data_IF_671220480152
#
_entry.id   IF_671220480152
#
_cell.length_a   1.000
_cell.length_b   1.000
_cell.length_c   1.000
_cell.angle_alpha   90.00
_cell.angle_beta   90.00
_cell.angle_gamma   90.00
#
_symmetry.space_group_name_H-M   'P 1'
#
loop_
_entity.id
_entity.type
_entity.pdbx_description
1 polymer ?
#
# COMPACT_ATOMS: atom_id res chain seq x y z
N UNK A 1 17.89 16.49 10.25
CA UNK A 1 18.94 15.14 10.13
C UNK A 1 18.15 14.01 11.17
N UNK A 2 17.81 13.01 10.23
CA UNK A 2 17.37 11.77 11.06
C UNK A 2 18.29 10.60 11.24
N UNK A 3 18.29 10.60 12.37
CA UNK A 3 19.09 9.66 12.87
C UNK A 3 18.73 8.02 12.61
N UNK A 4 19.94 7.49 12.08
CA UNK A 4 20.00 6.15 11.60
C UNK A 4 19.01 5.35 12.41
N UNK A 5 17.73 4.37 11.77
CA UNK A 5 17.11 3.63 12.53
C UNK A 5 17.89 1.68 12.35
N UNK A 6 18.28 1.75 13.27
CA UNK A 6 18.90 0.21 13.37
C UNK A 6 17.79 -1.06 13.41
N UNK A 7 17.98 -2.09 12.91
CA UNK A 7 17.44 -3.02 13.05
C UNK A 7 16.70 -3.91 14.47
N UNK A 8 17.61 -3.42 15.11
CA UNK A 8 17.00 -3.58 16.87
C UNK A 8 15.95 -2.61 17.12
N UNK A 9 15.62 -1.67 16.68
CA UNK A 9 14.55 -1.06 17.18
C UNK A 9 12.93 -0.86 16.57
N UNK A 10 13.15 -2.34 15.77
CA UNK A 10 11.97 -2.35 15.34
C UNK A 10 11.67 -3.67 15.50
N UNK A 11 13.09 -5.00 15.38
CA UNK A 11 12.37 -5.88 15.32
C UNK A 11 11.55 -6.35 16.15
N UNK A 12 10.91 -7.67 16.08
CA UNK A 12 10.44 -8.44 17.37
C UNK A 12 11.62 -9.33 17.96
N UNK A 13 11.73 -9.43 18.94
CA UNK A 13 12.49 -10.51 20.02
C UNK A 13 11.89 -11.51 20.35
N UNK A 14 10.56 -11.43 20.06
CA UNK A 14 9.88 -12.87 20.57
C UNK A 14 9.53 -13.18 19.32
N UNK A 15 10.65 -14.60 19.05
CA UNK A 15 10.73 -15.48 17.66
C UNK A 15 10.13 -16.70 17.88
N UNK A 16 9.44 -17.13 17.52
CA UNK A 16 8.99 -18.56 17.54
C UNK A 16 9.53 -19.38 16.56
N UNK A 17 10.08 -20.64 17.05
CA UNK A 17 10.94 -21.50 16.61
C UNK A 17 10.15 -22.58 16.51
N UNK A 18 11.03 -23.73 15.69
CA UNK A 18 10.88 -24.92 15.05
C UNK A 18 12.05 -25.88 14.97
N UNK A 19 11.93 -27.10 15.71
CA UNK A 19 13.08 -27.90 15.57
C UNK A 19 13.19 -28.91 14.12
N UNK A 20 13.94 -28.89 13.00
CA UNK A 20 14.39 -29.43 11.55
C UNK A 20 13.60 -30.89 11.88
N UNK A 21 13.41 -31.58 12.67
CA UNK A 21 12.99 -33.46 12.64
C UNK A 21 11.45 -32.85 12.68
N UNK A 22 10.80 -31.84 12.93
CA UNK A 22 9.09 -31.55 13.19
C UNK A 22 8.27 -31.76 12.22
N UNK A 23 7.35 -32.23 12.14
CA UNK A 23 6.33 -32.44 11.24
C UNK A 23 6.07 -31.59 10.24
N UNK A 24 5.65 -31.32 9.34
CA UNK A 24 4.87 -30.16 8.70
C UNK A 24 3.25 -30.12 9.34
N UNK A 25 3.11 -30.56 9.69
CA UNK A 25 1.72 -30.77 10.69
C UNK A 25 1.98 -30.11 12.18
N UNK A 26 2.83 -29.99 12.65
CA UNK A 26 3.51 -29.37 13.94
C UNK A 26 4.09 -27.87 13.47
N UNK A 27 4.52 -27.87 12.96
CA UNK A 27 4.77 -26.22 11.87
C UNK A 27 3.38 -25.77 11.73
N UNK A 28 2.71 -26.53 10.93
CA UNK A 28 1.38 -25.67 10.39
C UNK A 28 0.53 -25.26 12.11
N UNK A 29 0.88 -26.24 13.21
CA UNK A 29 -0.40 -26.06 14.03
C UNK A 29 0.47 -24.87 15.02
N UNK A 30 1.92 -24.59 14.90
CA UNK A 30 2.24 -23.68 15.90
C UNK A 30 1.93 -22.20 15.33
N UNK A 31 2.45 -22.39 13.92
CA UNK A 31 1.95 -21.00 13.43
C UNK A 31 0.74 -20.62 13.48
N UNK A 32 -0.24 -21.45 13.11
CA UNK A 32 -2.23 -21.44 13.79
C UNK A 32 -1.76 -20.73 15.52
N UNK A 33 -1.53 -21.40 16.20
CA UNK A 33 -1.74 -20.91 17.43
C UNK A 33 -0.84 -19.78 18.25
N UNK A 34 0.07 -19.79 17.95
CA UNK A 34 0.74 -18.05 17.78
C UNK A 34 0.47 -17.37 17.25
N UNK A 35 -0.20 -17.07 15.92
CA UNK A 35 -0.28 -16.36 14.89
C UNK A 35 0.43 -15.59 14.39
N UNK A 36 1.56 -16.45 13.86
CA UNK A 36 2.86 -15.89 13.09
C UNK A 36 2.96 -16.51 11.62
N UNK A 37 3.59 -15.73 10.83
CA UNK A 37 3.38 -16.14 9.67
C UNK A 37 4.79 -17.09 9.18
N UNK A 38 5.42 -17.45 10.16
CA UNK A 38 6.55 -18.46 9.70
C UNK A 38 7.39 -18.84 10.92
N UNK A 39 8.28 -19.57 11.25
CA UNK A 39 8.87 -20.35 12.17
C UNK A 39 10.58 -20.61 11.62
N UNK A 40 11.32 -19.74 12.75
CA UNK A 40 12.54 -20.25 12.82
C UNK A 40 13.05 -21.18 12.83
N UNK A 41 13.69 -21.95 12.26
CA UNK A 41 14.34 -23.26 12.31
C UNK A 41 15.63 -23.37 12.99
N UNK A 42 15.57 -23.81 14.05
CA UNK A 42 16.80 -23.78 14.77
C UNK A 42 17.20 -25.22 14.55
N UNK A 43 18.15 -25.89 14.94
CA UNK A 43 19.03 -27.27 14.99
C UNK A 43 20.56 -26.48 15.95
N UNK A 44 20.37 -27.60 17.26
CA UNK A 44 21.62 -27.40 18.38
C UNK A 44 21.75 -25.86 18.80
N UNK A 45 20.55 -25.42 18.72
CA UNK A 45 20.63 -23.66 19.03
C UNK A 45 21.07 -22.49 17.71
N UNK A 46 21.36 -23.47 16.70
CA UNK A 46 21.81 -22.22 15.75
C UNK A 46 20.36 -22.17 14.51
N UNK A 47 20.35 -20.74 14.34
CA UNK A 47 19.08 -20.76 13.64
C UNK A 47 19.84 -21.26 11.74
N UNK A 48 19.03 -21.75 11.08
CA UNK A 48 19.71 -22.83 10.15
C UNK A 48 18.37 -22.51 9.33
N UNK A 49 17.45 -22.47 9.26
CA UNK A 49 16.74 -22.22 8.23
C UNK A 49 15.31 -21.42 8.42
N UNK A 50 13.94 -21.19 7.67
CA UNK A 50 12.66 -20.49 8.01
C UNK A 50 11.64 -21.42 7.12
N UNK A 51 10.44 -21.30 7.70
CA UNK A 51 9.49 -22.11 7.20
C UNK A 51 8.44 -21.60 7.36
N UNK A 52 7.28 -20.77 6.35
CA UNK A 52 6.40 -20.13 6.53
C UNK A 52 5.12 -20.75 6.01
N UNK A 53 3.73 -19.68 6.09
CA UNK A 53 2.09 -20.58 5.73
C UNK A 53 2.72 -20.95 4.28
N UNK A 54 3.39 -20.13 3.37
CA UNK A 54 3.52 -20.22 2.01
C UNK A 54 4.39 -21.32 1.67
N UNK A 55 5.28 -21.93 2.08
CA UNK A 55 5.83 -23.09 2.01
C UNK A 55 4.77 -24.33 2.61
N UNK A 56 4.05 -24.02 3.61
CA UNK A 56 3.00 -24.90 3.42
C UNK A 56 1.91 -25.69 2.79
N UNK A 57 0.97 -24.20 2.09
CA UNK A 57 0.59 -24.37 1.09
C UNK A 57 0.60 -24.91 -0.20
N UNK A 58 1.97 -24.43 -0.38
CA UNK A 58 3.07 -25.29 -1.63
C UNK A 58 3.25 -26.59 -1.59
N UNK A 59 3.52 -27.15 -0.35
CA UNK A 59 3.64 -28.57 -0.40
C UNK A 59 2.53 -29.40 -0.59
N UNK A 60 1.34 -28.68 0.81
CA UNK A 60 -0.17 -29.08 0.45
C UNK A 60 -0.65 -29.82 -1.29
N UNK A 61 -0.10 -28.17 -2.32
CA UNK A 61 -0.45 -28.40 -3.81
C UNK A 61 0.73 -29.35 -4.67
N UNK A 62 1.47 -29.82 -3.86
CA UNK A 62 2.35 -30.86 -4.47
C UNK A 62 1.72 -32.88 -3.87
N UNK A 63 0.65 -32.79 -3.12
CA UNK A 63 -0.06 -33.48 -2.72
C UNK A 63 1.39 -34.46 -1.20
N UNK A 64 1.92 -33.62 -0.82
CA UNK A 64 2.72 -34.06 0.51
C UNK A 64 1.85 -34.51 1.79
N UNK A 65 2.36 -35.63 2.54
CA UNK A 65 1.46 -35.86 3.39
C UNK A 65 2.34 -35.16 4.59
N UNK A 66 1.30 -33.85 5.07
CA UNK A 66 2.20 -33.04 6.15
C UNK A 66 2.79 -33.75 8.03
N UNK A 67 2.10 -35.02 7.71
CA UNK A 67 2.07 -35.73 9.15
C UNK A 67 3.57 -36.62 9.11
N UNK A 68 3.93 -36.85 8.03
CA UNK A 68 5.16 -37.33 7.53
C UNK A 68 6.24 -36.85 7.05
N UNK A 69 6.23 -35.46 5.96
CA UNK A 69 7.31 -34.16 5.71
C UNK A 69 7.67 -33.87 7.18
N UNK A 70 8.92 -33.70 7.27
CA UNK A 70 9.80 -32.70 7.91
C UNK A 70 10.11 -31.18 7.75
N UNK A 71 9.74 -30.29 8.54
CA UNK A 71 10.37 -28.87 8.56
C UNK A 71 11.60 -29.20 7.85
N UNK A 72 12.92 -29.66 8.17
CA UNK A 72 13.72 -29.45 6.79
C UNK A 72 14.06 -29.69 5.69
N UNK A 73 12.82 -30.70 5.36
CA UNK A 73 13.02 -31.37 3.59
C UNK A 73 11.62 -29.76 3.20
N UNK A 74 11.44 -29.08 3.53
CA UNK A 74 10.33 -27.65 2.78
C UNK A 74 10.96 -26.56 3.31
N UNK A 75 11.59 -26.55 4.13
CA UNK A 75 12.05 -24.89 4.91
C UNK A 75 13.35 -24.30 3.95
N UNK A 76 13.48 -23.20 4.03
CA UNK A 76 14.09 -22.30 2.86
C UNK A 76 15.57 -22.18 3.66
N UNK A 77 16.79 -22.80 3.20
CA UNK A 77 18.00 -22.86 3.48
C UNK A 77 18.75 -22.62 2.03
N UNK A 78 20.25 -21.53 1.98
CA UNK A 78 20.60 -21.21 3.81
C UNK A 78 20.13 -19.85 3.88
N UNK A 79 19.91 -20.12 4.88
CA UNK A 79 19.07 -19.12 5.78
C UNK A 79 19.56 -17.54 5.64
N UNK A 80 19.02 -16.62 5.08
CA UNK A 80 19.29 -15.08 5.15
C UNK A 80 19.07 -14.11 6.26
N UNK A 81 20.08 -13.66 6.79
CA UNK A 81 20.05 -12.81 7.54
C UNK A 81 20.70 -12.00 8.11
N UNK A 82 20.30 -10.60 8.81
CA UNK A 82 20.96 -9.57 8.94
C UNK A 82 21.07 -9.32 10.56
N UNK A 83 22.27 -8.25 10.65
CA UNK A 83 22.65 -7.98 11.98
C UNK A 83 21.49 -7.11 12.99
N UNK A 84 21.71 -6.92 14.00
CA UNK A 84 20.89 -6.03 14.77
C UNK A 84 21.08 -4.63 15.01
N UNK A 85 22.69 -4.14 14.57
CA UNK A 85 23.02 -3.30 14.41
C UNK A 85 23.09 -2.54 12.65
N UNK A 86 22.26 -3.68 11.80
CA UNK A 86 22.35 -3.15 10.52
C UNK A 86 21.43 -1.69 10.38
N UNK A 87 21.48 -0.81 9.68
CA UNK A 87 20.55 -0.15 8.76
C UNK A 87 19.28 -0.48 8.78
N UNK A 88 17.84 -0.13 9.14
CA UNK A 88 16.64 -0.36 7.97
C UNK A 88 16.62 -0.17 6.78
N UNK A 89 17.67 0.34 5.73
CA UNK A 89 18.05 0.51 4.76
C UNK A 89 18.73 -0.64 4.13
N UNK A 90 19.83 -1.03 4.86
CA UNK A 90 20.54 -2.08 4.51
C UNK A 90 19.30 -3.77 4.39
N UNK A 91 18.59 -3.48 5.60
CA UNK A 91 17.58 -5.13 5.75
C UNK A 91 16.59 -4.88 5.21
N UNK A 92 16.04 -3.63 4.26
CA UNK A 92 15.13 -3.25 3.33
C UNK A 92 15.25 -4.23 1.77
N UNK A 93 16.55 -3.78 1.29
CA UNK A 93 17.58 -3.76 -0.02
C UNK A 93 18.27 -5.58 0.57
N UNK A 94 18.08 -6.08 1.66
CA UNK A 94 18.29 -7.17 1.48
C UNK A 94 17.19 -8.47 1.66
N UNK A 95 15.84 -7.51 2.16
CA UNK A 95 14.94 -8.00 1.86
C UNK A 95 14.04 -8.13 0.31
N UNK A 96 14.80 -7.27 -0.36
CA UNK A 96 14.20 -7.12 -1.94
C UNK A 96 14.95 -7.79 -2.72
N UNK A 97 16.20 -7.94 -2.41
CA UNK A 97 16.96 -8.45 -3.09
C UNK A 97 16.73 -9.74 -3.19
N UNK A 98 16.71 -10.37 -1.99
CA UNK A 98 16.83 -11.85 -1.48
C UNK A 98 15.37 -12.45 -1.83
N UNK A 99 14.25 -11.87 -2.48
CA UNK A 99 12.75 -11.99 -2.65
C UNK A 99 12.33 -12.75 -1.35
N UNK A 100 12.69 -12.09 -0.15
CA UNK A 100 12.19 -12.58 0.68
C UNK A 100 11.53 -11.56 1.98
N UNK A 101 10.04 -11.97 2.49
CA UNK A 101 9.61 -10.94 3.02
C UNK A 101 9.69 -11.15 4.85
N UNK A 102 11.17 -12.07 5.47
CA UNK A 102 11.47 -11.89 6.27
C UNK A 102 12.84 -12.04 6.99
N UNK A 103 13.67 -11.48 7.84
CA UNK A 103 15.16 -11.66 7.57
C UNK A 103 14.92 -11.92 9.81
N UNK A 104 15.43 -13.12 9.67
CA UNK A 104 15.90 -13.05 11.26
C UNK A 104 16.82 -12.76 11.33
N UNK A 105 16.84 -11.83 12.85
CA UNK A 105 18.17 -11.10 13.08
C UNK A 105 19.18 -12.18 14.42
N UNK A 106 19.85 -11.80 13.58
CA UNK A 106 21.27 -12.73 14.69
C UNK A 106 22.48 -11.96 15.09
N UNK A 107 23.08 -12.28 16.28
CA UNK A 107 24.03 -11.92 16.89
C UNK A 107 24.77 -12.79 17.35
N UNK A 108 26.28 -12.34 16.82
CA UNK A 108 27.35 -13.22 17.40
C UNK A 108 26.73 -14.98 17.09
N UNK A 109 25.95 -15.41 16.48
CA UNK A 109 25.65 -16.76 15.73
C UNK A 109 24.21 -17.28 16.65
N UNK A 110 23.48 -16.11 17.50
CA UNK A 110 22.27 -16.58 18.21
C UNK A 110 21.30 -15.98 17.74
N UNK A 111 20.12 -16.33 17.22
CA UNK A 111 18.41 -15.73 17.50
C UNK A 111 18.50 -14.23 18.08
N UNK A 112 18.57 -13.15 17.33
CA UNK A 112 18.05 -12.35 18.66
C UNK A 112 16.97 -11.52 18.33
N UNK A 113 16.56 -11.91 16.90
CA UNK A 113 15.20 -11.57 16.45
C UNK A 113 14.11 -11.65 15.09
N UNK A 114 13.52 -11.13 14.87
CA UNK A 114 12.57 -11.69 13.19
C UNK A 114 12.49 -10.19 13.22
N UNK A 115 12.87 -9.59 11.55
CA UNK A 115 12.78 -8.19 10.90
C UNK A 115 11.08 -8.73 9.98
N UNK A 116 10.09 -8.18 9.49
CA UNK A 116 9.47 -8.37 8.38
C UNK A 116 9.36 -7.25 7.54
N UNK A 117 8.75 -7.44 6.21
CA UNK A 117 8.40 -6.42 5.33
C UNK A 117 7.72 -5.61 5.97
N UNK A 118 6.41 -5.72 7.17
CA UNK A 118 5.85 -5.14 7.52
C UNK A 118 5.97 -4.06 9.00
N UNK A 119 6.84 -4.98 9.51
CA UNK A 119 7.65 -4.01 10.35
C UNK A 119 8.31 -3.12 10.32
N UNK A 120 9.19 -3.34 8.57
CA UNK A 120 10.01 -2.51 8.21
C UNK A 120 8.84 -1.24 7.81
N UNK A 121 8.17 -1.15 6.18
CA UNK A 121 7.05 -0.53 6.11
C UNK A 121 6.72 0.45 7.05
N UNK A 122 6.13 0.06 8.44
CA UNK A 122 6.27 1.37 9.80
C UNK A 122 6.76 2.22 9.88
N UNK A 123 8.46 2.63 9.39
CA UNK A 123 9.87 3.19 9.82
C UNK A 123 10.03 3.49 8.41
N UNK A 124 9.65 3.18 7.51
CA UNK A 124 9.99 3.62 5.75
C UNK A 124 9.09 4.84 5.15
N UNK A 125 8.57 5.62 5.96
CA UNK A 125 8.11 6.67 5.24
C UNK A 125 9.12 7.94 4.60
N UNK A 126 10.55 7.62 5.00
CA UNK A 126 11.56 8.93 4.75
C UNK A 126 13.11 8.47 4.10
N UNK A 127 12.70 7.54 3.61
CA UNK A 127 14.25 6.93 2.90
C UNK A 127 13.99 6.80 1.37
N UNK A 128 13.01 6.82 0.78
CA UNK A 128 12.58 7.08 -0.91
C UNK A 128 13.50 7.89 -1.72
N UNK A 129 13.98 9.05 -1.06
CA UNK A 129 14.44 10.12 -1.63
C UNK A 129 16.36 10.16 -1.69
N UNK A 130 16.80 9.31 -1.07
CA UNK A 130 18.35 9.57 -0.97
C UNK A 130 19.34 8.45 -1.49
N UNK A 131 19.27 8.09 -2.65
CA UNK A 131 19.83 7.20 -3.80
C UNK A 131 19.48 6.93 -5.04
N UNK A 132 18.50 8.26 -5.63
CA UNK A 132 18.85 8.48 -7.01
C UNK A 132 19.15 9.92 -7.59
N UNK A 133 20.52 10.14 -7.22
CA UNK A 133 20.86 11.17 -8.08
C UNK A 133 20.88 10.98 -9.74
N UNK A 134 20.25 12.12 -10.27
CA UNK A 134 19.62 11.87 -11.81
C UNK A 134 18.61 10.51 -12.04
N UNK A 135 17.74 10.79 -11.78
CA UNK A 135 15.95 11.11 -12.52
C UNK A 135 14.70 11.58 -12.63
N UNK A 136 15.28 12.80 -12.90
CA UNK A 136 14.15 13.91 -13.82
C UNK A 136 13.18 13.21 -14.38
N UNK A 137 12.26 12.48 -14.02
CA UNK A 137 10.67 12.44 -14.60
C UNK A 137 9.68 12.56 -13.69
N UNK A 138 9.47 14.12 -14.06
CA UNK A 138 8.22 14.15 -13.86
C UNK A 138 7.20 14.03 -15.18
N UNK A 139 6.16 13.06 -15.23
CA UNK A 139 5.63 13.17 -16.43
C UNK A 139 4.29 14.00 -15.86
N UNK A 140 4.06 14.60 -16.11
CA UNK A 140 2.29 15.71 -16.47
C UNK A 140 1.95 14.63 -17.51
N UNK A 141 1.34 13.93 -17.54
CA UNK A 141 0.29 13.44 -19.00
C UNK A 141 -1.03 13.32 -18.26
N UNK A 142 -2.45 13.74 -18.87
CA UNK A 142 -3.72 13.25 -18.38
C UNK A 142 -3.62 11.71 -19.01
N UNK A 143 -4.31 10.57 -18.19
CA UNK A 143 -4.46 9.81 -18.93
C UNK A 143 -5.84 9.83 -18.85
N UNK A 144 -6.56 8.97 -20.14
CA UNK A 144 -7.79 8.78 -20.83
C UNK A 144 -8.79 8.81 -20.39
N UNK A 145 -9.44 8.38 -18.87
CA UNK A 145 -10.36 8.12 -18.66
C UNK A 145 -11.37 8.77 -17.35
N UNK A 146 -10.81 10.00 -17.25
CA UNK A 146 -11.26 11.42 -16.43
C UNK A 146 -12.12 12.11 -17.33
N UNK A 147 -13.36 12.17 -16.97
CA UNK A 147 -14.47 13.01 -17.67
C UNK A 147 -14.29 14.54 -17.91
N UNK A 148 -13.74 14.91 -16.17
CA UNK A 148 -13.32 16.73 -15.83
C UNK A 148 -12.08 16.57 -15.09
N UNK A 149 -11.87 18.01 -15.66
CA UNK A 149 -10.20 18.58 -14.41
C UNK A 149 -10.63 19.56 -13.79
N UNK A 150 -10.12 20.03 -12.83
CA UNK A 150 -10.41 21.60 -12.43
C UNK A 150 -9.01 22.15 -11.58
N UNK A 151 -8.54 23.12 -12.67
CA UNK A 151 -7.34 24.14 -12.40
C UNK A 151 -6.83 24.01 -11.43
N UNK A 152 -7.31 23.96 -10.18
CA UNK A 152 -6.46 23.51 -8.38
C UNK A 152 -6.02 22.09 -8.17
N UNK A 153 -6.36 21.27 -9.13
CA UNK A 153 -6.31 19.79 -8.94
C UNK A 153 -4.65 19.47 -9.64
N UNK A 154 -3.61 18.46 -8.52
CA UNK A 154 -2.58 18.41 -8.85
C UNK A 154 -2.42 16.78 -9.21
N UNK A 155 -2.31 16.19 -9.99
CA UNK A 155 -2.30 14.88 -10.81
C UNK A 155 -0.47 14.52 -11.11
N UNK A 156 -0.18 13.20 -10.06
CA UNK A 156 1.49 12.49 -10.39
C UNK A 156 1.16 11.45 -10.23
N UNK A 157 1.40 10.69 -11.83
CA UNK A 157 1.82 8.62 -11.62
C UNK A 157 3.45 9.20 -11.76
N UNK A 158 3.81 7.83 -10.91
CA UNK A 158 5.26 7.51 -11.22
C UNK A 158 5.09 6.30 -11.23
N UNK A 159 6.12 5.58 -12.54
CA UNK A 159 5.88 4.54 -12.92
C UNK A 159 8.08 3.83 -12.44
N UNK A 160 7.75 2.76 -12.15
CA UNK A 160 9.07 2.02 -11.75
C UNK A 160 9.76 1.56 -12.89
N UNK A 161 9.42 1.27 -14.02
CA UNK A 161 10.30 1.12 -15.07
C UNK A 161 9.54 1.54 -16.30
N UNK A 162 11.22 1.87 -17.63
CA UNK A 162 10.04 2.59 -19.05
C UNK A 162 9.10 1.43 -19.48
N UNK A 163 8.50 0.60 -18.90
CA UNK A 163 7.46 -0.08 -19.22
C UNK A 163 6.64 0.54 -20.07
N UNK A 164 5.67 -0.22 -20.99
CA UNK A 164 4.37 0.92 -22.10
C UNK A 164 3.55 1.24 -20.79
N UNK A 165 3.11 1.95 -21.17
CA UNK A 165 1.76 3.26 -20.23
C UNK A 165 0.79 2.55 -19.85
N UNK A 166 0.33 0.99 -19.94
CA UNK A 166 -0.59 0.38 -19.93
C UNK A 166 -0.70 -0.81 -19.13
N UNK A 167 0.24 -1.05 -17.89
CA UNK A 167 0.60 -1.85 -17.13
C UNK A 167 1.17 -1.24 -15.27
N UNK A 168 0.31 -1.63 -14.74
CA UNK A 168 0.67 -1.38 -13.29
C UNK A 168 1.71 -2.37 -12.84
N UNK A 169 2.73 -1.90 -12.03
CA UNK A 169 3.65 -2.54 -11.78
C UNK A 169 4.06 -2.82 -10.07
N UNK A 170 4.54 -3.06 -9.25
CA UNK A 170 4.88 -3.19 -8.27
C UNK A 170 6.27 -1.87 -7.88
N UNK A 171 6.08 -1.12 -6.71
CA UNK A 171 6.60 0.11 -6.82
C UNK A 171 6.16 1.92 -7.44
N UNK A 172 5.08 1.64 -8.52
CA UNK A 172 4.35 2.44 -9.43
C UNK A 172 3.70 3.31 -8.00
N UNK A 173 3.43 4.72 -8.24
CA UNK A 173 2.77 5.54 -7.52
C UNK A 173 2.03 6.53 -7.85
N UNK A 174 0.94 6.37 -7.27
CA UNK A 174 -0.39 7.67 -8.19
C UNK A 174 -0.18 8.77 -6.62
N UNK A 175 -0.23 9.94 -7.43
CA UNK A 175 -0.75 10.83 -6.21
C UNK A 175 -1.57 11.84 -7.10
N UNK A 176 -2.77 12.24 -5.76
CA UNK A 176 -3.94 13.34 -6.13
C UNK A 176 -4.18 14.24 -5.43
N UNK A 177 -4.12 15.41 -5.64
CA UNK A 177 -3.85 16.65 -4.45
C UNK A 177 -4.96 17.76 -4.99
N UNK A 178 -5.76 18.15 -3.88
CA UNK A 178 -6.82 19.46 -4.08
C UNK A 178 -6.94 20.12 -2.79
N UNK A 179 -7.58 21.04 -2.75
CA UNK A 179 -8.00 21.60 -1.59
C UNK A 179 -9.42 21.22 -1.45
N UNK A 180 -9.59 20.68 0.33
CA UNK A 180 -11.09 20.32 0.38
C UNK A 180 -11.88 21.73 0.60
N UNK A 181 -12.83 22.15 -0.40
CA UNK A 181 -13.54 23.37 0.14
C UNK A 181 -14.37 22.98 1.10
N UNK A 182 -14.89 24.52 1.12
CA UNK A 182 -16.43 24.60 1.84
C UNK A 182 -17.10 23.97 1.09
N UNK A 183 -17.45 24.11 -0.27
CA UNK A 183 -18.07 23.37 -1.33
C UNK A 183 -18.31 22.03 -1.50
N UNK A 184 -16.90 21.49 -1.12
CA UNK A 184 -16.93 20.11 -0.95
C UNK A 184 -17.42 19.80 0.35
N UNK A 185 -17.49 20.06 1.55
CA UNK A 185 -17.60 19.50 2.62
C UNK A 185 -19.11 19.47 2.79
N UNK A 186 -19.86 20.44 2.01
CA UNK A 186 -21.51 21.20 2.15
C UNK A 186 -21.85 19.89 1.48
N UNK A 187 -21.17 19.83 -0.22
CA UNK A 187 -21.70 18.55 -1.37
C UNK A 187 -21.50 17.10 -0.47
N UNK A 188 -20.43 17.02 0.08
CA UNK A 188 -20.38 15.67 0.78
C UNK A 188 -21.64 15.38 1.49
N UNK A 189 -21.98 16.46 2.57
CA UNK A 189 -22.86 15.96 3.15
C UNK A 189 -24.12 15.77 2.72
N UNK A 190 -24.55 16.45 2.01
CA UNK A 190 -25.62 16.93 1.19
C UNK A 190 -25.50 15.01 0.68
N UNK A 191 -24.30 14.42 -0.11
CA UNK A 191 -24.63 12.91 -0.79
C UNK A 191 -24.22 12.18 0.08
N UNK A 192 -23.67 11.95 1.31
CA UNK A 192 -23.78 11.03 2.53
C UNK A 192 -24.52 10.87 3.17
N UNK A 193 -25.13 12.18 3.44
CA UNK A 193 -25.94 12.67 4.94
C UNK A 193 -25.23 12.64 6.16
N UNK A 194 -24.13 12.39 6.18
CA UNK A 194 -23.33 13.23 7.34
C UNK A 194 -22.97 14.40 7.30
N UNK A 195 -24.56 15.08 8.26
CA UNK A 195 -24.47 16.16 8.64
C UNK A 195 -23.93 16.92 10.13
N UNK A 196 -22.95 16.18 10.20
CA UNK A 196 -22.63 16.30 11.68
C UNK A 196 -22.11 18.04 12.12
N UNK A 197 -22.41 18.56 12.67
CA UNK A 197 -22.30 20.13 12.87
C UNK A 197 -21.01 20.62 13.23
N UNK A 198 -19.96 19.56 13.65
CA UNK A 198 -18.68 19.74 13.58
C UNK A 198 -17.68 20.43 12.16
N UNK A 199 -18.66 19.97 11.24
CA UNK A 199 -18.09 20.02 9.98
C UNK A 199 -18.83 21.34 9.32
N UNK A 200 -19.77 21.64 9.60
CA UNK A 200 -20.83 22.85 9.50
C UNK A 200 -21.25 23.97 10.23
N UNK A 201 -20.92 24.01 10.92
CA UNK A 201 -21.46 25.08 12.12
C UNK A 201 -20.30 25.76 12.89
N UNK A 202 -19.59 26.46 12.60
CA UNK A 202 -18.65 27.48 13.40
C UNK A 202 -18.80 27.74 14.95
N UNK A 203 -19.73 27.93 15.19
CA UNK A 203 -19.78 28.34 16.58
C UNK A 203 -20.44 26.57 17.52
N UNK A 204 -20.70 25.87 16.81
CA UNK A 204 -20.79 24.15 17.70
C UNK A 204 -19.04 24.15 17.32
N UNK A 205 -18.73 24.09 16.27
CA UNK A 205 -16.93 23.49 16.57
C UNK A 205 -15.94 24.33 17.49
N UNK A 206 -16.21 25.59 17.58
CA UNK A 206 -15.40 26.31 18.75
C UNK A 206 -15.28 25.57 19.81
N UNK A 207 -16.40 25.06 20.38
CA UNK A 207 -17.15 24.53 21.38
C UNK A 207 -16.13 23.16 21.76
N UNK A 208 -15.83 22.73 20.30
CA UNK A 208 -15.20 21.39 20.64
C UNK A 208 -13.71 21.42 20.95
N UNK A 209 -13.11 20.44 21.47
CA UNK A 209 -11.52 20.17 21.54
C UNK A 209 -10.76 20.47 20.16
N UNK A 210 -11.78 20.65 19.01
CA UNK A 210 -11.04 21.02 17.79
C UNK A 210 -10.98 22.87 17.47
N UNK A 211 -11.98 23.42 18.37
CA UNK A 211 -12.14 24.79 18.18
C UNK A 211 -12.13 25.53 17.02
N UNK A 212 -12.90 24.65 16.10
CA UNK A 212 -12.86 24.68 14.65
C UNK A 212 -12.99 23.96 14.26
N UNK A 213 -13.79 24.10 12.73
CA UNK A 213 -14.46 23.43 11.92
C UNK A 213 -13.27 22.41 10.91
N UNK A 214 -13.33 21.01 11.14
CA UNK A 214 -12.78 20.52 10.20
C UNK A 214 -13.70 19.76 9.46
N UNK A 215 -13.10 19.21 8.32
CA UNK A 215 -13.60 18.14 7.05
C UNK A 215 -13.97 17.10 7.48
N UNK A 216 -14.88 16.29 6.96
CA UNK A 216 -15.26 15.14 7.15
C UNK A 216 -14.15 13.81 6.88
N UNK A 217 -13.46 13.36 7.80
CA UNK A 217 -12.48 12.16 7.31
C UNK A 217 -13.01 11.03 6.38
N UNK A 218 -13.81 10.96 5.99
CA UNK A 218 -14.50 10.14 4.66
C UNK A 218 -14.16 10.61 3.77
N UNK A 219 -14.56 12.37 3.89
CA UNK A 219 -14.06 13.26 2.64
C UNK A 219 -12.74 13.16 2.11
N UNK A 220 -11.79 13.42 3.40
CA UNK A 220 -10.44 12.99 2.97
C UNK A 220 -9.77 12.13 2.67
N UNK A 221 -10.43 11.23 3.32
CA UNK A 221 -10.04 9.37 3.03
C UNK A 221 -10.69 8.69 1.47
N UNK A 222 -11.43 10.08 0.71
CA UNK A 222 -12.22 9.78 -1.11
C UNK A 222 -11.08 10.43 -1.43
N UNK A 223 -10.39 11.39 -1.40
CA UNK A 223 -9.13 11.34 -2.28
C UNK A 223 -8.37 10.33 -2.71
N UNK A 224 -8.09 9.85 -1.90
CA UNK A 224 -7.63 8.24 -2.49
C UNK A 224 -8.01 7.83 -3.72
N UNK A 225 -9.18 7.53 -3.55
CA UNK A 225 -9.89 7.35 -4.56
C UNK A 225 -9.47 8.09 -5.66
N UNK A 226 -9.49 8.95 -5.96
CA UNK A 226 -8.82 10.12 -6.96
C UNK A 226 -7.72 9.69 -7.45
N UNK A 227 -6.68 9.27 -6.53
CA UNK A 227 -5.32 8.76 -6.63
C UNK A 227 -5.13 7.73 -7.41
N UNK A 228 -6.33 6.69 -7.07
CA UNK A 228 -6.11 5.46 -7.62
C UNK A 228 -6.68 4.97 -9.26
N UNK A 229 -7.90 6.60 -9.19
CA UNK A 229 -8.53 6.35 -10.72
C UNK A 229 -7.16 6.49 -11.31
N UNK A 230 -5.89 7.09 -11.36
CA UNK A 230 -4.97 7.25 -12.21
C UNK A 230 -3.97 6.12 -12.18
N UNK A 231 -4.00 4.91 -11.47
CA UNK A 231 -3.69 3.47 -11.97
C UNK A 231 -3.68 3.38 -13.70
N UNK A 232 -2.21 3.36 -14.37
CA UNK A 232 -3.36 2.70 -15.89
C UNK A 232 -3.97 1.32 -15.97
N UNK A 233 -4.95 1.59 -16.99
CA UNK A 233 -6.20 0.52 -16.70
C UNK A 233 -7.40 1.16 -16.21
N UNK A 234 -8.59 -0.03 -16.19
CA UNK A 234 -9.61 0.35 -14.52
C UNK A 234 -9.69 0.02 -13.77
N UNK A 235 -9.39 0.99 -12.99
CA UNK A 235 -9.04 1.01 -11.65
C UNK A 235 -10.67 0.64 -11.21
N UNK A 236 -10.74 -0.84 -9.96
CA UNK A 236 -11.51 -1.21 -9.56
C UNK A 236 -11.11 -1.93 -8.31
N UNK A 237 -11.74 -0.97 -6.92
CA UNK A 237 -11.64 -0.77 -5.78
C UNK A 237 -12.15 -2.11 -5.10
N UNK A 238 -11.16 -3.04 -4.82
CA UNK A 238 -12.05 -4.18 -4.20
C UNK A 238 -12.16 -4.23 -2.37
N UNK A 239 -10.87 -3.63 -1.68
CA UNK A 239 -11.21 -3.81 -0.22
C UNK A 239 -10.23 -2.22 0.40
N UNK A 240 -10.92 -1.55 1.52
CA UNK A 240 -10.07 -1.21 2.25
C UNK A 240 -9.62 -2.48 3.81
N UNK A 241 -8.08 -2.82 3.35
CA UNK A 241 -7.61 -3.85 4.15
C UNK A 241 -7.64 -2.67 5.70
N UNK A 242 -7.07 -1.86 5.50
CA UNK A 242 -6.64 -0.82 7.31
C UNK A 242 -7.17 0.72 6.76
N UNK A 243 -7.69 1.28 7.92
CA UNK A 243 -7.87 2.40 7.64
C UNK A 243 -7.29 3.55 9.00
N UNK A 244 -6.52 4.35 8.97
CA UNK A 244 -6.42 5.19 10.43
C UNK A 244 -6.48 6.53 10.21
N UNK A 245 -7.70 7.41 10.63
CA UNK A 245 -7.47 8.57 10.84
C UNK A 245 -6.36 9.29 11.84
N UNK A 246 -5.53 9.71 11.61
CA UNK A 246 -4.51 10.52 12.51
C UNK A 246 -4.45 11.70 12.77
N UNK A 247 -4.62 12.65 11.76
CA UNK A 247 -5.33 13.83 12.62
C UNK A 247 -6.04 14.62 12.05
N UNK A 248 -6.86 15.72 11.89
CA UNK A 248 -7.76 16.37 11.48
C UNK A 248 -7.21 17.53 10.21
N UNK A 249 -8.31 17.63 9.22
CA UNK A 249 -7.98 18.71 8.28
C UNK A 249 -8.80 19.75 8.61
N UNK A 250 -8.25 20.85 8.11
CA UNK A 250 -9.15 22.31 8.22
C UNK A 250 -10.21 22.61 6.95
N UNK A 251 -10.83 23.28 6.59
CA UNK A 251 -12.06 23.22 5.61
C UNK A 251 -11.21 24.33 4.93
N UNK A 252 -10.65 24.11 3.78
CA UNK A 252 -10.12 24.84 2.67
C UNK A 252 -8.82 24.75 2.68
N UNK A 253 -7.92 23.42 3.54
CA UNK A 253 -6.71 23.36 3.27
C UNK A 253 -6.31 22.35 1.80
N UNK A 254 -5.42 21.84 1.71
CA UNK A 254 -4.98 21.41 0.42
C UNK A 254 -4.51 19.53 1.22
N UNK A 255 -5.16 18.96 0.46
CA UNK A 255 -4.59 17.34 1.22
C UNK A 255 -4.10 16.64 -0.33
N UNK A 256 -3.05 15.80 0.26
CA UNK A 256 -2.46 14.94 -1.07
C UNK A 256 -2.48 13.06 -1.14
N UNK A 257 -3.81 12.59 -1.51
CA UNK A 257 -3.20 11.40 -1.32
C UNK A 257 -2.00 10.79 -2.25
N UNK A 258 -1.62 9.62 -1.65
CA UNK A 258 -0.24 9.15 -2.07
C UNK A 258 -0.93 7.50 -2.12
N UNK A 259 -0.86 6.64 -3.42
CA UNK A 259 -1.10 5.62 -3.00
C UNK A 259 0.62 4.70 -4.14
N UNK A 260 0.57 4.00 -3.25
CA UNK A 260 1.96 2.83 -3.72
C UNK A 260 1.59 1.59 -3.89
N UNK A 261 1.88 1.20 -4.98
CA UNK A 261 1.34 -0.67 -5.53
C UNK A 261 2.71 -1.26 -4.42
N UNK A 262 2.53 -1.74 -3.62
CA UNK A 262 3.40 -3.18 -2.87
C UNK A 262 3.51 -4.35 -2.62
N UNK A 263 2.51 -4.64 -3.48
CA UNK A 263 2.50 -6.23 -3.73
C UNK A 263 1.77 -6.25 -5.02
N UNK A 264 1.91 -7.35 -5.90
CA UNK A 264 1.24 -8.41 -7.22
C UNK A 264 0.53 -8.98 -6.45
N UNK A 265 -1.07 -9.37 -6.25
CA UNK A 265 -1.77 -10.40 -5.97
C UNK A 265 -1.96 -11.41 -6.52
N UNK A 266 -1.41 -11.57 -7.89
CA UNK A 266 -1.99 -11.99 -9.16
C UNK A 266 -3.48 -11.75 -9.96
N UNK A 267 -3.40 -11.86 -11.26
CA UNK A 267 -5.01 -11.89 -11.68
C UNK A 267 -5.41 -10.45 -11.73
N UNK A 268 -4.51 -9.36 -11.91
CA UNK A 268 -4.78 -8.42 -12.14
C UNK A 268 -4.98 -7.27 -10.86
N UNK A 269 -4.80 -7.81 -9.64
CA UNK A 269 -4.73 -7.48 -8.48
C UNK A 269 -3.84 -7.02 -7.30
N UNK A 270 -3.82 -5.72 -6.86
CA UNK A 270 -2.94 -5.35 -6.75
C UNK A 270 -3.25 -4.74 -4.77
N UNK A 271 -2.21 -4.51 -4.02
CA UNK A 271 -2.00 -4.51 -2.65
C UNK A 271 -1.56 -2.80 -2.73
N UNK A 272 -2.01 -2.02 -2.18
CA UNK A 272 -1.30 -0.82 -1.84
C UNK A 272 -1.33 -0.07 -0.52
N UNK A 273 -0.53 0.55 -0.64
CA UNK A 273 -0.12 1.52 0.72
C UNK A 273 -0.95 2.58 0.33
N UNK A 274 -1.36 3.35 0.96
CA UNK A 274 -2.30 4.22 0.95
C UNK A 274 -2.37 5.34 2.36
N UNK A 275 -2.14 6.64 1.45
CA UNK A 275 -1.88 7.80 2.74
C UNK A 275 -2.26 9.27 2.35
N UNK A 276 -2.98 10.16 2.84
CA UNK A 276 -2.91 10.85 2.67
C UNK A 276 -2.57 11.91 3.57
N UNK A 277 -1.91 12.97 3.28
CA UNK A 277 -0.75 13.81 3.87
C UNK A 277 -1.99 15.37 3.46
N UNK A 278 -1.72 16.42 4.58
CA UNK A 278 -2.25 18.16 4.66
C UNK A 278 -1.15 18.75 3.73
N UNK A 279 -1.59 19.93 3.86
CA UNK A 279 -0.62 21.14 3.45
C UNK A 279 0.78 21.17 3.95
N UNK A 280 1.22 20.80 5.07
CA UNK A 280 2.44 20.48 5.50
C UNK A 280 3.39 19.56 5.27
N UNK A 281 2.32 18.58 4.80
CA UNK A 281 3.24 17.43 4.15
C UNK A 281 3.07 16.04 5.13
N UNK A 282 2.33 16.34 6.92
CA UNK A 282 1.58 15.73 7.57
C UNK A 282 0.89 14.80 7.41
N UNK A 283 0.99 13.48 7.56
CA UNK A 283 0.29 12.06 7.14
C UNK A 283 -1.10 12.43 8.52
N UNK A 284 -2.60 12.69 7.42
CA UNK A 284 -3.50 12.64 8.60
C UNK A 284 -4.53 11.56 8.22
N UNK A 285 -4.09 10.36 6.78
CA UNK A 285 -4.58 9.49 6.89
C UNK A 285 -3.77 8.33 6.41
N UNK A 286 -3.65 7.37 6.83
CA UNK A 286 -3.02 5.72 6.63
C UNK A 286 -3.65 4.71 6.59
N UNK A 287 -3.51 3.78 5.50
CA UNK A 287 -3.72 2.23 5.12
C UNK A 287 -3.91 1.48 4.47
N UNK A 288 -4.16 0.84 4.01
CA UNK A 288 -3.79 -0.26 2.62
C UNK A 288 -5.20 -0.44 2.10
N UNK A 289 -4.82 -0.84 1.01
CA UNK A 289 -5.80 -0.99 -0.11
C UNK A 289 -6.07 -2.30 -0.55
N UNK A 290 -6.51 -2.97 -1.64
CA UNK A 290 -7.20 -3.73 -2.85
C UNK A 290 -7.78 -3.52 -3.80
N UNK A 291 -6.76 -3.11 -5.21
CA UNK A 291 -7.48 -2.87 -6.36
C UNK A 291 -7.79 -4.61 -7.39
N UNK A 292 -8.45 -4.73 -8.91
CA UNK A 292 -8.17 -4.89 -9.84
C UNK A 292 -7.88 -3.69 -10.73
N UNK A 293 -7.56 -4.11 -11.59
CA UNK A 293 -6.98 -3.36 -12.77
C UNK A 293 -6.93 -4.03 -13.83
N UNK A 294 -8.20 -3.82 -14.40
CA UNK A 294 -8.36 -4.78 -16.32
C UNK A 294 -7.96 -3.81 -16.87
N UNK A 295 -7.73 -4.11 -18.53
CA UNK A 295 -8.06 -3.27 -19.67
C UNK A 295 -8.94 -2.58 -19.96
N UNK A 296 -8.31 -1.16 -20.06
CA UNK A 296 -9.64 -0.40 -21.02
C UNK A 296 -10.02 -1.30 -22.42
N UNK A 297 -11.64 -0.85 -22.20
CA UNK A 297 -12.20 -1.59 -23.41
C UNK A 297 -11.54 -0.98 -24.18
N UNK A 298 -11.55 -1.34 -25.88
CA UNK A 298 -11.13 -1.18 -27.03
C UNK A 298 -12.29 0.43 -27.69
N UNK A 299 -11.87 0.92 -27.80
CA UNK A 299 -12.65 2.01 -28.21
C UNK A 299 -13.28 1.93 -29.59
N UNK A 300 -14.25 1.61 -29.45
CA UNK A 300 -15.27 0.65 -30.91
C UNK A 300 -15.81 2.34 -31.31
N UNK A 301 -15.22 2.83 -31.85
CA UNK A 301 -14.70 4.41 -32.54
C UNK A 301 -16.36 4.34 -33.30
N UNK A 302 -17.36 5.13 -32.91
CA UNK A 302 -18.86 5.32 -33.30
C UNK A 302 -18.79 6.77 -33.09
N UNK A 303 -18.12 7.98 -33.81
CA UNK A 303 -18.69 9.18 -34.04
C UNK A 303 -19.46 8.86 -35.47
N UNK A 304 -20.20 8.09 -35.87
CA UNK A 304 -20.61 8.19 -36.81
C UNK A 304 -21.68 9.57 -37.37
N UNK A 305 -21.07 9.81 -38.31
CA UNK A 305 -21.21 11.45 -39.25
C UNK A 305 -23.42 11.41 -39.16
N UNK A 306 -23.81 12.30 -38.17
CA UNK A 306 -24.80 13.10 -38.27
C UNK A 306 -24.16 14.29 -39.27
N UNK A 307 -24.88 13.70 -40.93
CA UNK A 307 -25.07 14.45 -41.97
C UNK A 307 -25.81 15.46 -41.88
N UNK A 308 -25.90 16.28 -41.31
CA UNK A 308 -26.60 17.05 -41.45
C UNK A 308 -26.85 17.93 -43.12
N UNK A 309 -28.25 16.64 -43.46
CA UNK A 309 -28.79 17.21 -44.92
C UNK A 309 -29.52 17.86 -44.60
N UNK A 310 -29.74 19.70 -45.17
CA UNK A 310 -30.67 20.32 -45.10
C UNK A 310 -31.74 20.44 -46.06
N UNK A 311 -32.16 19.00 -45.82
CA UNK A 311 -33.81 18.44 -46.07
C UNK A 311 -34.96 19.68 -46.50
N UNK A 312 -34.49 21.30 -47.67
CA UNK A 312 -35.82 22.00 -47.82
C UNK A 312 -36.93 21.22 -48.08
N UNK A 313 -37.78 21.48 -47.16
CA UNK A 313 -39.11 21.51 -47.54
C UNK A 313 -39.91 23.07 -47.42
N UNK A 314 -40.39 23.91 -48.40
CA UNK A 314 -41.44 24.65 -47.67
C UNK A 314 -42.88 24.54 -47.70
N UNK A 315 -43.38 25.30 -46.42
CA UNK A 315 -44.53 24.96 -45.86
C UNK A 315 -45.32 26.17 -45.41
N UNK A 316 -45.59 27.24 -46.13
CA UNK A 316 -46.22 28.37 -45.78
C UNK A 316 -45.36 29.42 -45.46
#
# INVERSE_FOLDING_TARGET
>A
MLVPIAVREVMSADVETVGPGATVADAARSLRETTVGSLVVVDDGEPVGIVAETDLVELMADGGDPESRTVESVMSAPLVTVGPDAELDEAADLLAREDVKKLPVVEDGDLAGIATTTDLSRYLPVYADRQGEDRERVRRDVLPDTSYEREDWTFEYQETTGGSDSVVEVGDVARFSKPLSEEDVRAFADASGDTNRLHLDDRFAEGTRFDRRIAHGSLTAGVISAALARLPGLTIYLSTEEMHFLGPVDVGDRVTAVCEVVEDLGGGRYRLSTSVEDGEGEEVVSGSAVVLVDRLPADDGQGAGRSDDPGSRSGT
#
